data_IF_026396869514
#
_entry.id   IF_026396869514
#
_cell.length_a   1.000
_cell.length_b   1.000
_cell.length_c   1.000
_cell.angle_alpha   90.00
_cell.angle_beta   90.00
_cell.angle_gamma   90.00
#
_symmetry.space_group_name_H-M   'P 1'
#
loop_
_entity.id
_entity.type
_entity.pdbx_description
1 polymer ?
#
# COMPACT_ATOMS: atom_id res chain seq x y z
N UNK A 1 2.79 -7.90 6.88
CA UNK A 1 3.29 -8.09 5.52
C UNK A 1 2.10 -8.05 4.61
N UNK A 2 2.25 -6.54 3.61
CA UNK A 2 1.18 -6.47 2.73
C UNK A 2 1.40 -6.85 1.74
N UNK A 3 0.45 -7.90 1.09
CA UNK A 3 0.73 -8.27 -0.48
C UNK A 3 -0.09 -7.77 -1.51
N UNK A 4 -0.19 -6.81 -2.71
CA UNK A 4 -0.83 -6.48 -3.53
C UNK A 4 -0.83 -7.88 -4.90
N UNK A 5 -2.44 -7.76 -5.60
CA UNK A 5 -2.18 -8.44 -6.80
C UNK A 5 -1.52 -7.42 -8.00
N UNK A 6 -0.83 -7.65 -9.21
CA UNK A 6 -1.07 -6.74 -10.53
C UNK A 6 -1.33 -5.54 -10.86
N UNK A 7 -2.76 -5.94 -10.21
CA UNK A 7 -3.59 -4.23 -10.33
C UNK A 7 -3.38 -3.00 -9.13
N UNK A 8 -2.94 -3.57 -8.14
CA UNK A 8 -2.78 -3.28 -7.14
C UNK A 8 -3.47 -3.34 -5.85
N UNK A 9 -4.58 -4.25 -6.34
CA UNK A 9 -5.68 -4.38 -4.43
C UNK A 9 -4.46 -4.96 -4.04
N UNK A 10 -5.10 -5.32 -3.03
CA UNK A 10 -4.92 -6.24 -1.28
C UNK A 10 -5.19 -7.47 -1.60
N UNK A 11 -3.93 -7.96 -1.42
CA UNK A 11 -4.50 -9.84 -1.20
C UNK A 11 -3.89 -10.62 0.00
N UNK A 12 -3.22 -9.91 1.07
CA UNK A 12 -2.85 -9.74 2.38
C UNK A 12 -2.23 -8.52 3.02
N UNK A 13 -3.24 -8.76 4.56
CA UNK A 13 -2.55 -7.66 5.60
C UNK A 13 -2.22 -8.32 7.09
N UNK A 14 -1.27 -8.36 7.19
CA UNK A 14 -1.53 -8.81 9.25
C UNK A 14 -2.29 -7.57 9.85
N UNK A 15 -2.52 -8.19 10.90
CA UNK A 15 -3.76 -7.68 12.31
C UNK A 15 -3.10 -5.50 12.18
N UNK A 16 -2.15 -5.45 12.90
CA UNK A 16 -1.12 -4.26 13.08
C UNK A 16 -1.51 -3.39 11.29
N UNK A 17 -1.41 -3.72 9.66
CA UNK A 17 -1.70 -3.25 9.09
C UNK A 17 -2.76 -2.92 8.73
N UNK A 18 -4.20 -3.68 8.64
CA UNK A 18 -5.54 -3.14 8.73
C UNK A 18 -5.70 -2.12 9.55
N UNK A 19 -5.48 -2.09 11.33
CA UNK A 19 -5.68 -1.45 12.08
C UNK A 19 -4.65 -0.07 11.49
N UNK A 20 -3.31 0.11 11.38
CA UNK A 20 -3.28 1.19 10.39
C UNK A 20 -4.10 2.01 9.63
N UNK A 21 -4.57 0.98 8.69
CA UNK A 21 -5.67 1.46 7.46
C UNK A 21 -7.14 1.98 7.94
N UNK A 22 -7.53 2.05 9.28
CA UNK A 22 -8.47 2.41 9.73
C UNK A 22 -9.62 1.12 10.16
N UNK A 23 -9.08 -0.13 9.64
CA UNK A 23 -9.82 -1.05 9.69
C UNK A 23 -9.74 -1.91 10.74
N UNK A 24 -10.92 -2.79 11.46
CA UNK A 24 -10.88 -3.66 12.82
C UNK A 24 -10.55 -4.82 12.51
N UNK A 25 -10.45 -5.69 11.29
CA UNK A 25 -10.08 -6.95 10.81
C UNK A 25 -9.01 -7.26 9.23
N UNK A 26 -8.24 -7.48 9.35
CA UNK A 26 -7.07 -7.96 8.18
C UNK A 26 -8.07 -8.57 7.04
N UNK A 27 -9.10 -8.85 7.05
CA UNK A 27 -10.66 -9.23 5.92
C UNK A 27 -10.88 -7.73 5.21
N UNK A 28 -11.09 -6.74 5.79
CA UNK A 28 -11.74 -5.80 5.55
C UNK A 28 -10.69 -4.67 4.80
N UNK A 29 -9.58 -4.97 4.26
CA UNK A 29 -8.72 -4.14 3.63
C UNK A 29 -8.25 -4.98 2.55
N UNK A 30 -8.87 -6.39 2.70
CA UNK A 30 -8.57 -7.15 1.18
C UNK A 30 -9.72 -6.79 -0.28
N UNK A 31 -8.77 -6.46 -1.35
CA UNK A 31 -10.01 -5.52 -2.26
C UNK A 31 -9.46 -4.29 -2.87
N UNK A 32 -9.10 -3.77 -1.59
CA UNK A 32 -8.86 -1.94 -1.35
C UNK A 32 -7.85 -2.04 -2.32
N UNK A 33 -7.56 -0.69 -2.84
CA UNK A 33 -6.35 0.03 -3.43
C UNK A 33 -5.95 0.77 -2.66
N UNK A 34 -4.98 1.52 -2.66
CA UNK A 34 -3.92 2.79 -2.05
C UNK A 34 -5.51 3.54 -1.81
N UNK A 35 -5.68 3.88 -2.66
CA UNK A 35 -6.60 5.10 -3.24
C UNK A 35 -8.00 4.82 -2.81
N UNK A 36 -8.13 3.52 -1.40
CA UNK A 36 -9.67 3.25 -0.30
C UNK A 36 -8.93 3.50 0.57
N UNK A 37 -7.49 3.42 0.83
CA UNK A 37 -7.24 4.16 2.17
C UNK A 37 -6.40 5.77 2.65
N UNK A 38 -6.81 6.06 3.33
CA UNK A 38 -6.59 6.79 4.51
C UNK A 38 -4.69 7.86 3.83
N UNK A 39 -3.52 7.34 3.32
CA UNK A 39 -2.59 7.57 2.67
C UNK A 39 -2.92 7.58 1.05
N UNK A 40 -4.16 7.86 0.62
CA UNK A 40 -4.88 8.62 -0.83
C UNK A 40 -4.05 9.31 -1.80
N UNK A 41 -3.55 10.23 -1.15
CA UNK A 41 -2.53 11.13 -1.42
C UNK A 41 -1.25 11.16 -2.47
N UNK A 42 -0.72 9.61 -1.89
CA UNK A 42 0.34 9.05 -1.92
C UNK A 42 0.10 7.69 -2.79
N UNK A 43 -0.93 7.52 -3.42
CA UNK A 43 -1.54 6.10 -3.83
C UNK A 43 -1.19 6.26 -5.68
N UNK A 44 -0.97 7.51 -6.07
CA UNK A 44 -0.06 7.10 -7.30
C UNK A 44 1.60 6.71 -7.54
N UNK A 45 1.82 7.40 -6.53
CA UNK A 45 3.27 7.10 -6.29
C UNK A 45 3.40 6.29 -6.06
N UNK A 46 3.12 5.16 -4.68
CA UNK A 46 2.90 4.14 -4.25
C UNK A 46 3.00 2.92 -5.59
N UNK A 47 1.71 3.01 -6.51
CA UNK A 47 1.49 2.54 -7.80
C UNK A 47 2.60 2.41 -9.06
N UNK A 48 2.98 3.50 -9.32
CA UNK A 48 4.01 3.24 -10.05
C UNK A 48 5.38 3.10 -9.19
N UNK A 49 5.77 3.53 -8.11
CA UNK A 49 6.64 2.16 -7.43
C UNK A 49 6.51 0.64 -7.33
N UNK A 50 4.89 0.25 -7.02
CA UNK A 50 4.97 -1.16 -7.64
C UNK A 50 5.07 -1.46 -8.83
N UNK A 51 4.63 -1.02 -9.98
CA UNK A 51 4.83 -0.99 -11.20
C UNK A 51 6.48 -1.07 -11.71
N UNK A 52 7.15 -0.62 -11.29
CA UNK A 52 8.54 -0.45 -11.34
C UNK A 52 9.42 -1.36 -10.54
N UNK A 53 8.82 -2.08 -9.45
CA UNK A 53 9.48 -2.94 -9.18
C UNK A 53 8.66 -4.18 -9.98
N UNK A 54 7.67 -4.63 -10.64
CA UNK A 54 7.55 -5.67 -11.19
C UNK A 54 7.98 -5.20 -12.98
N UNK A 55 8.38 -4.27 -13.25
CA UNK A 55 8.83 -3.92 -14.70
C UNK A 55 10.84 -4.32 -14.55
N UNK A 56 11.07 -3.67 -13.56
CA UNK A 56 12.86 -3.86 -13.23
C UNK A 56 13.01 -5.29 -12.13
N UNK A 57 12.29 -5.49 -11.95
CA UNK A 57 12.81 -6.33 -11.31
C UNK A 57 13.81 -6.15 -10.02
N UNK A 58 13.46 -5.02 -9.44
CA UNK A 58 14.44 -4.72 -8.24
C UNK A 58 13.60 -4.02 -7.16
N UNK A 59 14.16 -4.67 -5.96
CA UNK A 59 13.35 -3.76 -4.70
C UNK A 59 13.73 -2.18 -4.78
N UNK A 60 12.69 -1.34 -5.03
CA UNK A 60 12.83 -0.07 -4.89
C UNK A 60 12.15 0.36 -3.08
N UNK A 61 12.88 1.30 -2.62
CA UNK A 61 12.37 1.73 -1.38
C UNK A 61 12.02 3.06 -2.04
N UNK A 62 10.51 3.46 -1.41
CA UNK A 62 9.74 4.54 -1.38
C UNK A 62 9.75 5.05 0.06
N UNK A 63 10.21 6.72 0.65
CA UNK A 63 10.42 7.00 1.56
C UNK A 63 9.92 8.44 1.24
N UNK A 64 9.08 9.10 2.19
CA UNK A 64 8.26 10.01 2.53
C UNK A 64 8.66 10.73 3.61
N UNK A 65 9.43 11.80 3.85
CA UNK A 65 9.67 13.12 4.50
C UNK A 65 8.65 13.79 5.38
N UNK A 66 8.45 13.48 6.51
CA UNK A 66 7.29 14.27 6.98
C UNK A 66 7.59 15.18 7.79
N UNK A 67 8.06 16.40 7.40
CA UNK A 67 8.60 17.63 8.18
C UNK A 67 7.04 17.96 9.56
N UNK A 68 7.51 17.63 10.69
CA UNK A 68 6.48 18.46 11.52
C UNK A 68 6.86 19.47 11.82
N UNK A 69 6.00 20.61 11.51
CA UNK A 69 5.50 22.03 11.69
C UNK A 69 5.01 21.94 13.63
#
# INVERSE_FOLDING_TARGET
>A
MFTKDLNGYCLSANKYQAEMAGFKHEKDIIGKSDYDLHWYSDAVTIRQGDQRVMTENKTILLQRVMWKN
#
